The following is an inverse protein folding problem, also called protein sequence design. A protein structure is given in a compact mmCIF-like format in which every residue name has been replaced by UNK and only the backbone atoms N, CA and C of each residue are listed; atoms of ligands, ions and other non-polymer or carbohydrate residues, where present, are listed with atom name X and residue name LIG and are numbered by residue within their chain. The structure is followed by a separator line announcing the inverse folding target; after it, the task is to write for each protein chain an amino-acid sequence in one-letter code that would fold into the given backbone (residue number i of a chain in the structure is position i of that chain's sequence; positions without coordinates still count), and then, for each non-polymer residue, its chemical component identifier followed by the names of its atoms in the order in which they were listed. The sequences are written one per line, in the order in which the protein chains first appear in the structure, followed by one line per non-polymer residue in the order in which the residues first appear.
data_IF_930440377585
#
_entry.id   IF_930440377585
#
_cell.length_a   1.000
_cell.length_b   1.000
_cell.length_c   1.000
_cell.angle_alpha   90.00
_cell.angle_beta   90.00
_cell.angle_gamma   90.00
#
_symmetry.space_group_name_H-M   'P 1'
#
loop_
_entity.id
_entity.type
_entity.pdbx_description
1 polymer ?
#
# COMPACT_ATOMS: atom_id res chain seq x y z
N UNK A 1 27.08 46.78 -3.68
CA UNK A 1 25.52 46.93 -4.31
C UNK A 1 25.51 45.06 -3.88
N UNK A 2 24.23 44.81 -2.77
CA UNK A 2 24.08 43.25 -2.66
C UNK A 2 22.75 43.18 -3.60
N UNK A 3 23.42 41.88 -4.83
CA UNK A 3 21.95 41.12 -5.48
C UNK A 3 21.30 40.17 -5.24
N UNK A 4 20.11 39.66 -5.14
CA UNK A 4 19.26 39.66 -3.95
C UNK A 4 19.19 38.58 -3.44
N UNK A 5 18.01 38.46 -1.96
CA UNK A 5 17.81 37.64 -1.32
C UNK A 5 17.79 36.35 -2.61
N UNK A 6 18.56 35.36 -2.05
CA UNK A 6 17.73 33.31 -2.74
C UNK A 6 16.33 33.69 -2.09
N UNK A 7 15.13 33.07 -3.38
CA UNK A 7 14.01 33.19 -3.38
C UNK A 7 13.85 31.99 -2.10
N UNK A 8 13.21 32.75 -1.13
CA UNK A 8 12.59 31.69 0.17
C UNK A 8 12.29 30.48 -0.62
N UNK A 9 12.48 29.49 -0.62
CA UNK A 9 11.76 28.57 -1.43
C UNK A 9 11.01 27.86 -1.02
N UNK A 10 9.97 27.79 -2.15
CA UNK A 10 8.56 27.49 -1.51
C UNK A 10 8.35 26.29 -0.88
N UNK A 11 7.92 26.93 0.66
CA UNK A 11 8.00 25.78 1.62
C UNK A 11 6.42 25.30 2.09
N UNK A 12 6.38 24.18 1.58
CA UNK A 12 5.27 23.58 2.06
C UNK A 12 4.96 23.16 3.26
N UNK A 13 4.12 23.31 4.05
CA UNK A 13 3.79 22.68 5.10
C UNK A 13 3.09 21.24 4.97
N UNK A 14 3.61 20.76 5.87
CA UNK A 14 3.25 19.13 5.85
C UNK A 14 3.07 18.23 7.54
N UNK A 15 2.41 17.51 7.81
CA UNK A 15 2.27 16.53 8.73
C UNK A 15 2.47 15.29 8.19
N UNK A 16 3.90 14.56 9.23
CA UNK A 16 4.48 13.49 9.14
C UNK A 16 3.86 13.06 10.08
N UNK A 17 3.18 11.36 10.27
CA UNK A 17 3.50 10.32 11.16
C UNK A 17 5.04 9.70 11.41
N UNK A 18 5.17 9.76 12.72
CA UNK A 18 6.02 9.33 13.32
C UNK A 18 6.22 7.75 13.96
N UNK A 19 4.56 7.13 13.99
CA UNK A 19 4.21 6.21 14.35
C UNK A 19 3.19 5.82 13.54
N UNK A 20 2.72 4.16 13.62
CA UNK A 20 1.39 3.53 13.03
C UNK A 20 1.61 3.19 11.47
N UNK A 21 0.20 3.24 10.91
CA UNK A 21 0.39 3.31 9.30
C UNK A 21 0.87 4.15 8.49
N UNK A 22 0.58 5.10 8.48
CA UNK A 22 1.16 6.19 7.67
C UNK A 22 2.61 6.48 8.23
N UNK A 23 3.23 5.75 8.62
CA UNK A 23 4.74 6.35 8.88
C UNK A 23 5.29 6.88 7.78
N UNK A 24 6.10 8.24 7.68
CA UNK A 24 6.83 8.48 6.69
C UNK A 24 6.24 9.08 5.48
N UNK A 25 4.94 9.53 5.10
CA UNK A 25 4.13 9.79 4.25
C UNK A 25 3.63 11.25 4.92
N UNK A 26 4.62 12.22 4.24
CA UNK A 26 4.33 13.92 4.22
C UNK A 26 2.11 14.07 4.10
N UNK A 27 1.71 14.78 4.94
CA UNK A 27 0.89 14.65 4.66
C UNK A 27 0.45 16.11 4.48
N UNK A 28 0.23 17.14 3.25
CA UNK A 28 0.28 17.97 2.81
C UNK A 28 -0.99 18.99 3.66
N UNK A 29 -0.58 20.24 3.81
CA UNK A 29 -1.74 21.08 4.72
C UNK A 29 -1.72 22.16 3.41
N UNK A 30 -3.03 21.90 2.93
CA UNK A 30 -3.24 23.16 1.38
C UNK A 30 -4.41 23.67 1.76
N UNK A 31 -5.01 23.29 2.66
CA UNK A 31 -6.48 23.87 3.27
C UNK A 31 -6.19 24.85 4.26
N UNK A 32 -6.79 26.33 3.94
CA UNK A 32 -6.21 27.52 5.03
C UNK A 32 -7.09 26.87 6.70
N UNK A 33 -7.98 26.00 6.82
CA UNK A 33 -7.94 24.96 8.06
C UNK A 33 -8.07 23.68 8.04
N UNK A 34 -7.26 23.36 8.55
CA UNK A 34 -7.05 21.23 8.18
C UNK A 34 -7.58 20.92 9.74
N UNK A 35 -8.19 20.22 10.11
CA UNK A 35 -8.95 19.90 11.36
C UNK A 35 -8.67 18.15 11.62
N UNK A 36 -8.22 18.25 12.37
CA UNK A 36 -7.17 16.44 13.17
C UNK A 36 -8.41 15.91 14.08
N UNK A 37 -8.52 14.72 14.03
CA UNK A 37 -9.17 13.81 14.83
C UNK A 37 -9.39 12.46 14.28
N UNK A 38 -10.24 11.64 15.07
CA UNK A 38 -10.69 10.16 14.60
C UNK A 38 -11.83 10.39 13.90
N UNK A 39 -12.80 11.00 13.77
CA UNK A 39 -13.83 10.93 13.13
C UNK A 39 -13.39 11.03 11.21
N UNK A 40 -13.85 9.89 10.29
CA UNK A 40 -13.97 10.25 8.88
C UNK A 40 -14.07 11.39 8.16
N UNK A 41 -14.72 12.46 8.96
CA UNK A 41 -15.00 13.73 8.12
C UNK A 41 -13.53 14.73 8.56
N UNK A 42 -12.87 14.76 9.24
CA UNK A 42 -11.02 15.03 9.60
C UNK A 42 -10.72 14.96 8.52
N UNK A 43 -9.62 16.40 7.98
CA UNK A 43 -9.11 16.08 7.07
C UNK A 43 -7.62 15.50 7.39
N UNK A 44 -7.17 15.16 8.39
CA UNK A 44 -6.30 14.36 9.24
C UNK A 44 -6.70 13.17 9.88
N UNK A 45 -7.14 12.39 9.53
CA UNK A 45 -7.50 11.39 10.34
C UNK A 45 -6.57 10.50 11.39
N UNK A 46 -6.59 10.60 12.51
CA UNK A 46 -5.63 10.01 13.51
C UNK A 46 -6.52 8.83 14.25
N UNK A 47 -6.22 7.81 13.72
CA UNK A 47 -6.37 6.50 14.56
C UNK A 47 -6.24 6.03 15.37
N UNK A 48 -7.24 6.68 16.57
CA UNK A 48 -6.74 5.99 18.07
C UNK A 48 -8.06 6.69 18.57
N UNK A 49 -8.30 5.54 19.70
CA UNK A 49 -9.47 5.74 20.70
C UNK A 49 -9.42 7.21 21.35
N UNK A 50 -7.92 7.36 21.71
CA UNK A 50 -7.84 8.39 22.89
C UNK A 50 -7.91 9.89 21.91
N UNK A 51 -8.08 9.58 20.23
CA UNK A 51 -8.45 10.78 19.90
C UNK A 51 -9.93 11.34 19.90
N UNK A 52 -10.32 12.92 20.02
CA UNK A 52 -11.31 13.08 19.62
C UNK A 52 -11.64 12.82 18.50
N UNK A 53 -13.31 12.93 17.79
CA UNK A 53 -13.95 13.04 17.01
C UNK A 53 -13.01 13.93 16.06
N UNK A 54 -13.50 15.49 16.58
CA UNK A 54 -12.34 16.48 16.24
C UNK A 54 -11.63 17.06 17.37
N UNK A 55 -10.41 16.61 17.21
CA UNK A 55 -9.24 17.20 17.89
C UNK A 55 -8.68 18.20 18.28
N UNK A 56 -8.50 18.63 17.06
CA UNK A 56 -7.82 19.94 16.72
C UNK A 56 -7.88 20.59 15.31
N UNK A 57 -7.28 21.65 14.95
CA UNK A 57 -7.29 22.18 13.75
C UNK A 57 -5.66 23.17 13.66
N UNK A 58 -5.76 23.24 12.47
CA UNK A 58 -4.26 23.96 12.05
C UNK A 58 -4.68 24.81 11.10
N UNK A 59 -4.21 26.60 11.23
CA UNK A 59 -5.05 27.31 10.36
C UNK A 59 -4.05 27.93 9.85
N UNK A 60 -3.79 28.23 8.51
CA UNK A 60 -2.86 29.12 8.38
C UNK A 60 -3.05 30.76 8.07
N UNK A 61 -2.67 31.27 8.39
CA UNK A 61 -2.55 33.01 8.54
C UNK A 61 -1.47 33.55 8.01
N UNK A 62 -1.70 34.66 7.35
CA UNK A 62 -0.57 35.70 7.05
C UNK A 62 -0.44 36.82 8.22
N UNK A 63 0.78 36.75 9.00
CA UNK A 63 1.46 37.99 9.38
C UNK A 63 1.41 38.86 9.58
N UNK A 64 0.43 40.24 9.14
CA UNK A 64 0.40 41.38 9.11
C UNK A 64 2.12 42.11 8.95
N UNK A 65 2.54 41.39 10.40
CA UNK A 65 3.73 42.29 10.57
C UNK A 65 5.09 42.24 10.17
N UNK A 66 5.38 40.54 9.70
CA UNK A 66 6.23 39.89 9.51
C UNK A 66 6.16 39.48 7.97
N UNK A 67 4.67 39.81 7.24
CA UNK A 67 4.36 39.25 5.98
C UNK A 67 5.02 38.02 5.36
N UNK A 68 5.21 36.93 7.04
CA UNK A 68 5.25 35.84 6.73
C UNK A 68 3.81 34.86 7.12
N UNK A 69 3.83 33.27 6.58
CA UNK A 69 2.55 32.36 6.87
C UNK A 69 2.80 32.21 7.85
N UNK A 70 1.97 31.87 9.41
CA UNK A 70 2.33 31.30 10.27
C UNK A 70 1.28 29.95 10.60
N UNK A 71 1.81 28.71 10.98
CA UNK A 71 0.76 27.76 10.87
C UNK A 71 0.44 27.82 12.59
N UNK A 72 -0.94 27.94 12.81
CA UNK A 72 -1.82 27.95 14.42
C UNK A 72 -2.76 26.93 14.48
N UNK A 73 -1.89 25.84 15.53
CA UNK A 73 -2.20 24.81 15.92
C UNK A 73 -3.26 24.99 17.05
N UNK A 74 -4.77 25.19 17.20
CA UNK A 74 -5.77 25.06 18.33
C UNK A 74 -6.57 23.60 18.55
N UNK A 75 -6.48 23.03 19.87
CA UNK A 75 -7.23 22.21 20.61
C UNK A 75 -8.82 22.87 20.51
N UNK A 76 -9.95 21.59 20.54
CA UNK A 76 -10.77 22.11 19.97
C UNK A 76 -11.74 21.45 21.77
N UNK A 77 -10.92 21.39 22.89
CA UNK A 77 -10.72 21.06 24.10
C UNK A 77 -11.19 19.87 23.90
N UNK A 78 -9.84 19.17 23.39
CA UNK A 78 -10.40 17.46 23.16
C UNK A 78 -9.80 16.78 24.89
N UNK A 79 -10.56 15.38 24.86
CA UNK A 79 -10.21 14.91 26.13
C UNK A 79 -9.07 14.86 26.89
N UNK A 80 -8.02 14.31 25.49
CA UNK A 80 -6.74 14.23 26.27
C UNK A 80 -5.89 15.12 26.06
N UNK A 81 -6.40 16.25 25.12
CA UNK A 81 -5.41 17.54 24.68
C UNK A 81 -4.15 16.99 24.21
N UNK A 82 -3.68 18.21 23.44
CA UNK A 82 -2.29 18.18 22.28
C UNK A 82 -1.24 18.43 23.52
N UNK A 83 -0.26 17.92 23.27
CA UNK A 83 1.23 18.14 23.35
C UNK A 83 1.77 18.44 22.34
N UNK A 84 2.52 19.48 22.34
CA UNK A 84 3.86 20.05 21.56
C UNK A 84 5.60 19.80 22.52
N UNK A 85 6.04 19.00 21.65
CA UNK A 85 7.54 18.80 21.89
C UNK A 85 7.42 18.57 23.80
N UNK A 86 6.47 17.62 24.22
CA UNK A 86 5.84 17.32 25.47
C UNK A 86 5.31 18.21 26.71
N UNK A 87 5.29 19.70 26.31
CA UNK A 87 3.90 20.35 26.68
C UNK A 87 3.08 20.97 26.23
N UNK A 88 1.87 20.75 27.35
CA UNK A 88 0.77 20.68 26.85
C UNK A 88 0.04 21.97 26.35
N UNK A 89 -0.35 22.07 25.24
CA UNK A 89 -1.22 23.40 25.01
C UNK A 89 -2.62 23.31 24.27
N UNK A 90 -3.01 24.45 24.35
CA UNK A 90 -4.47 24.51 23.72
C UNK A 90 -4.05 25.81 22.31
N UNK A 91 -3.27 26.56 22.34
CA UNK A 91 -3.02 27.27 20.91
C UNK A 91 -1.44 27.12 20.67
N UNK A 92 -1.10 27.05 19.62
CA UNK A 92 0.60 27.42 19.52
C UNK A 92 0.87 27.74 17.95
N UNK A 93 1.78 28.79 18.25
CA UNK A 93 2.29 28.69 16.32
C UNK A 93 3.46 27.67 16.23
N UNK A 94 3.17 26.89 15.50
CA UNK A 94 3.65 25.69 15.02
C UNK A 94 5.37 26.60 14.10
N UNK A 95 6.64 25.55 14.45
CA UNK A 95 7.74 25.76 14.09
C UNK A 95 7.86 24.68 13.46
N UNK A 96 8.92 24.80 11.99
CA UNK A 96 9.45 23.43 11.58
C UNK A 96 9.76 22.45 12.33
N UNK A 97 10.14 21.06 12.35
CA UNK A 97 10.46 19.99 13.51
C UNK A 97 9.88 19.53 14.50
N UNK A 98 8.46 20.95 14.82
CA UNK A 98 7.78 20.60 16.24
C UNK A 98 6.85 19.31 16.09
N UNK A 99 7.04 18.38 17.18
CA UNK A 99 6.71 17.35 17.68
C UNK A 99 5.34 17.51 18.07
N UNK A 100 4.32 17.07 17.54
CA UNK A 100 3.08 17.28 18.23
C UNK A 100 2.22 15.72 18.65
N UNK A 101 1.65 15.59 19.56
CA UNK A 101 1.12 14.21 20.16
C UNK A 101 0.18 14.70 20.63
N UNK A 102 -0.64 13.67 20.12
CA UNK A 102 -2.41 13.37 19.65
C UNK A 102 -2.49 12.15 20.20
N UNK A 103 -3.06 11.68 21.62
CA UNK A 103 -3.41 10.31 21.62
C UNK A 103 -2.88 9.74 22.04
N UNK A 104 -2.16 8.75 21.64
CA UNK A 104 -1.17 7.73 21.31
C UNK A 104 0.50 8.21 20.14
N UNK A 105 -0.52 8.68 19.73
CA UNK A 105 0.20 8.97 18.08
C UNK A 105 1.33 10.30 17.84
N UNK A 106 2.44 10.00 17.27
CA UNK A 106 3.55 10.98 17.45
C UNK A 106 3.26 11.82 16.12
N UNK A 107 3.80 12.86 15.47
CA UNK A 107 3.24 13.53 14.25
C UNK A 107 4.05 14.77 14.62
N UNK A 108 4.90 14.75 13.58
CA UNK A 108 5.36 16.70 13.33
C UNK A 108 5.18 17.04 12.30
N UNK A 109 5.42 18.46 12.55
CA UNK A 109 5.38 19.34 11.26
C UNK A 109 6.24 19.76 11.06
N UNK A 110 6.21 19.62 9.78
CA UNK A 110 7.26 19.84 8.63
C UNK A 110 7.24 20.70 7.95
N UNK A 111 7.98 22.36 7.52
CA UNK A 111 8.12 22.93 6.32
C UNK A 111 9.22 22.63 4.91
N UNK A 112 8.75 21.99 3.86
CA UNK A 112 9.12 21.01 2.96
C UNK A 112 9.28 21.56 1.73
N UNK A 113 10.66 21.68 1.42
CA UNK A 113 10.91 22.62 -0.06
C UNK A 113 10.64 21.37 -0.93
N UNK A 114 10.69 21.51 -2.42
CA UNK A 114 10.85 20.59 -3.41
C UNK A 114 11.94 19.86 -3.75
N UNK A 115 12.86 20.10 -2.81
CA UNK A 115 13.63 18.74 -2.43
C UNK A 115 13.57 18.00 -1.41
N UNK A 116 13.33 18.14 -0.49
CA UNK A 116 12.69 17.57 0.77
C UNK A 116 11.26 16.62 0.29
N UNK A 117 9.98 17.23 -0.64
CA UNK A 117 9.17 16.76 -1.12
C UNK A 117 9.32 15.44 -1.72
N UNK A 118 10.92 15.77 -3.09
CA UNK A 118 10.81 14.53 -3.86
C UNK A 118 11.83 13.45 -3.00
N UNK A 119 12.82 13.98 -1.93
CA UNK A 119 13.40 12.85 -0.98
C UNK A 119 11.92 12.24 -0.46
N UNK A 120 11.48 12.63 0.52
CA UNK A 120 10.21 11.94 1.10
C UNK A 120 9.84 10.96 0.29
N UNK A 121 9.24 11.14 -1.24
CA UNK A 121 8.73 10.86 -2.12
C UNK A 121 9.46 9.56 -2.24
N UNK A 122 10.87 9.47 -2.38
CA UNK A 122 11.99 8.40 -2.72
C UNK A 122 11.83 7.48 -1.65
N UNK A 123 11.68 7.76 -0.55
CA UNK A 123 11.88 7.38 1.02
C UNK A 123 10.79 6.31 1.49
N UNK A 124 9.34 7.09 0.53
CA UNK A 124 8.17 6.56 1.18
C UNK A 124 8.13 5.20 -0.44
N UNK A 125 8.62 5.73 -1.73
CA UNK A 125 8.62 4.58 -2.69
C UNK A 125 9.72 3.28 -2.13
N UNK A 126 11.00 3.20 -1.61
CA UNK A 126 11.63 2.44 -0.76
C UNK A 126 11.37 1.65 0.48
N UNK A 127 10.40 2.39 1.26
CA UNK A 127 9.33 1.67 1.96
C UNK A 127 8.57 0.62 1.66
N UNK A 128 7.45 0.84 0.44
CA UNK A 128 6.37 0.80 -0.03
C UNK A 128 6.72 -0.30 -0.93
N UNK A 129 7.12 -0.42 -1.74
CA UNK A 129 7.82 -1.21 -2.71
C UNK A 129 9.12 -2.19 -2.43
N UNK A 130 9.07 -3.54 -2.99
CA UNK A 130 9.91 -4.57 -3.05
C UNK A 130 11.19 -4.17 -3.80
N UNK A 131 12.43 -3.75 -3.46
CA UNK A 131 13.54 -3.35 -4.44
C UNK A 131 13.80 -4.37 -5.62
N UNK A 132 13.35 -5.78 -5.33
CA UNK A 132 14.10 -6.36 -6.92
C UNK A 132 12.49 -6.43 -7.57
N UNK A 133 11.85 -6.45 -6.87
CA UNK A 133 10.17 -6.73 -7.86
C UNK A 133 9.16 -5.70 -8.27
N UNK A 134 9.87 -4.82 -7.57
CA UNK A 134 9.05 -3.15 -7.62
C UNK A 134 7.36 -3.23 -7.33
N UNK A 135 7.18 -4.23 -6.85
CA UNK A 135 5.66 -4.86 -6.25
C UNK A 135 5.28 -3.78 -4.90
N UNK A 136 4.41 -3.82 -4.49
CA UNK A 136 4.20 -3.50 -2.98
C UNK A 136 5.15 -4.24 -2.41
N UNK A 137 5.49 -4.06 -1.12
CA UNK A 137 5.87 -4.35 0.36
C UNK A 137 4.72 -5.23 0.26
N UNK A 138 4.81 -6.17 1.67
CA UNK A 138 4.27 -6.87 2.32
C UNK A 138 3.14 -6.01 3.38
N UNK A 139 4.59 -5.31 4.09
CA UNK A 139 3.15 -4.07 4.66
C UNK A 139 2.97 -3.13 4.12
N UNK A 140 3.03 -2.32 2.91
CA UNK A 140 1.95 -2.02 2.16
C UNK A 140 1.43 -2.52 2.04
N UNK A 141 1.44 -3.83 1.39
CA UNK A 141 -0.04 -4.70 0.87
C UNK A 141 -1.19 -4.66 1.69
N UNK A 142 -0.69 -4.73 2.90
CA UNK A 142 -1.91 -4.40 4.30
C UNK A 142 -2.32 -3.67 4.58
N UNK A 143 -1.98 -2.90 4.19
CA UNK A 143 -2.40 -1.09 4.90
C UNK A 143 -3.13 -0.74 3.27
N UNK A 144 -3.13 -1.07 2.60
CA UNK A 144 -3.92 -0.76 1.29
C UNK A 144 -5.05 -1.93 1.31
N UNK A 145 -4.84 -2.80 1.25
CA UNK A 145 -5.91 -3.75 1.74
C UNK A 145 -7.12 -3.23 3.08
N UNK A 146 -6.88 -3.04 4.20
CA UNK A 146 -7.17 -2.49 5.12
C UNK A 146 -8.21 -1.20 4.43
N UNK A 147 -7.47 -0.48 4.15
CA UNK A 147 -8.06 0.72 3.22
C UNK A 147 -9.45 0.50 2.07
N UNK A 148 -8.97 -0.41 1.68
CA UNK A 148 -9.89 -1.25 0.19
C UNK A 148 -10.75 -1.95 1.21
N UNK A 149 -10.99 -2.80 2.14
CA UNK A 149 -11.80 -3.04 2.88
C UNK A 149 -12.60 -2.27 3.88
N UNK A 150 -12.14 -1.37 4.14
CA UNK A 150 -13.07 -0.52 5.00
C UNK A 150 -14.10 0.59 3.63
N UNK A 151 -13.63 0.65 2.66
CA UNK A 151 -14.21 1.34 1.35
C UNK A 151 -14.98 0.22 0.76
N UNK A 152 -14.62 -0.95 0.66
CA UNK A 152 -15.87 -1.75 -0.03
C UNK A 152 -17.14 -2.15 0.44
N UNK A 153 -16.85 -1.99 2.22
CA UNK A 153 -17.84 -2.24 2.71
C UNK A 153 -18.68 -1.10 2.98
N UNK A 154 -18.65 -0.15 2.62
CA UNK A 154 -18.83 1.50 3.13
C UNK A 154 -19.67 1.59 1.47
N UNK A 155 -18.95 1.56 0.67
CA UNK A 155 -19.06 1.37 -0.47
C UNK A 155 -20.74 0.07 -1.64
N UNK A 156 -20.77 -1.46 -0.49
CA UNK A 156 -21.01 -2.50 -0.73
C UNK A 156 -20.29 -3.15 -2.25
N UNK A 157 -19.22 -2.81 -2.30
CA UNK A 157 -18.38 -3.50 -3.84
C UNK A 157 -17.81 -4.68 -3.32
N UNK A 158 -17.14 -5.74 -4.18
CA UNK A 158 -16.71 -7.09 -3.60
C UNK A 158 -15.56 -6.98 -4.62
N UNK A 159 -14.06 -7.15 -3.80
CA UNK A 159 -13.15 -7.75 -4.27
C UNK A 159 -12.50 -8.86 -3.75
N UNK A 160 -11.15 -9.33 -4.57
CA UNK A 160 -10.90 -10.70 -4.53
C UNK A 160 -9.45 -10.74 -3.72
N UNK A 161 -9.04 -11.36 -3.12
CA UNK A 161 -7.53 -11.51 -2.77
C UNK A 161 -6.93 -12.82 -3.10
N UNK A 162 -6.00 -12.89 -3.80
CA UNK A 162 -5.48 -14.03 -4.57
C UNK A 162 -3.61 -13.77 -3.38
N UNK A 163 -3.54 -15.46 -2.90
CA UNK A 163 -1.89 -15.50 -2.53
C UNK A 163 -1.32 -16.63 -3.30
N UNK A 164 0.18 -16.23 -4.00
CA UNK A 164 0.61 -16.83 -4.90
C UNK A 164 1.99 -17.82 -4.57
N UNK A 165 2.46 -18.82 -5.06
CA UNK A 165 4.01 -19.09 -5.05
C UNK A 165 4.48 -19.70 -5.84
N UNK A 166 5.69 -19.49 -6.47
CA UNK A 166 6.58 -20.09 -7.57
C UNK A 166 7.04 -21.38 -6.85
N UNK A 167 6.44 -22.17 -7.74
CA UNK A 167 6.58 -23.57 -7.72
C UNK A 167 7.90 -24.66 -7.89
N UNK A 168 8.40 -25.15 -6.69
CA UNK A 168 9.66 -25.65 -6.51
C UNK A 168 11.07 -24.44 -7.17
N UNK A 169 10.77 -23.12 -6.50
CA UNK A 169 11.66 -22.04 -6.40
C UNK A 169 12.71 -22.36 -5.75
N UNK A 170 12.80 -23.99 -5.15
CA UNK A 170 14.29 -23.94 -4.65
C UNK A 170 15.01 -24.36 -5.57
N UNK A 171 14.59 -25.47 -6.16
CA UNK A 171 15.21 -26.02 -7.29
C UNK A 171 15.53 -24.97 -8.33
N UNK A 172 15.01 -24.30 -8.48
CA UNK A 172 15.53 -22.73 -9.27
C UNK A 172 17.42 -22.50 -9.24
N UNK A 173 16.86 -21.88 -7.83
CA UNK A 173 18.15 -21.32 -6.77
C UNK A 173 19.52 -22.75 -6.92
N UNK A 174 19.05 -23.39 -6.29
CA UNK A 174 19.85 -25.01 -6.06
C UNK A 174 20.43 -25.31 -7.38
N UNK A 175 20.06 -25.25 -8.83
CA UNK A 175 20.38 -25.43 -10.04
C UNK A 175 21.37 -24.24 -10.66
N UNK A 176 20.73 -23.05 -10.87
CA UNK A 176 20.88 -22.12 -11.80
C UNK A 176 21.77 -20.75 -10.81
N UNK A 177 21.61 -21.14 -8.97
CA UNK A 177 22.03 -19.82 -8.17
C UNK A 177 21.42 -18.66 -7.61
N UNK A 178 21.37 -18.09 -6.69
CA UNK A 178 20.44 -17.03 -6.34
C UNK A 178 19.92 -15.55 -7.20
N UNK A 179 21.33 -15.65 -8.32
CA UNK A 179 21.32 -14.60 -9.07
C UNK A 179 20.04 -14.59 -10.13
N UNK A 180 19.96 -15.96 -10.33
CA UNK A 180 18.90 -16.34 -11.58
C UNK A 180 17.39 -16.27 -10.53
N UNK A 181 17.30 -16.74 -9.43
CA UNK A 181 16.56 -16.79 -8.83
C UNK A 181 15.99 -15.55 -8.31
N UNK A 182 16.71 -14.56 -8.07
CA UNK A 182 16.32 -13.50 -8.29
C UNK A 182 16.15 -12.16 -9.34
N UNK A 183 16.66 -12.98 -10.43
CA UNK A 183 16.07 -12.95 -11.68
C UNK A 183 14.67 -13.07 -12.28
N UNK A 184 14.61 -14.61 -11.63
CA UNK A 184 13.29 -15.12 -11.95
C UNK A 184 12.02 -14.12 -11.49
N UNK A 185 11.99 -13.67 -9.90
CA UNK A 185 11.28 -13.49 -9.07
C UNK A 185 10.94 -11.62 -9.69
N UNK A 186 12.15 -10.92 -10.22
CA UNK A 186 11.66 -9.94 -10.88
C UNK A 186 11.20 -10.00 -12.40
N UNK A 187 11.09 -11.09 -13.35
CA UNK A 187 10.22 -11.13 -14.32
C UNK A 187 9.15 -11.12 -13.75
N UNK A 188 9.01 -12.00 -12.92
CA UNK A 188 7.25 -12.43 -12.52
C UNK A 188 6.62 -11.46 -11.98
N UNK A 189 7.03 -10.83 -11.35
CA UNK A 189 6.59 -9.24 -10.70
C UNK A 189 6.14 -8.44 -11.75
N UNK A 190 7.12 -8.57 -13.12
CA UNK A 190 6.87 -7.75 -13.81
C UNK A 190 6.06 -8.27 -14.82
N UNK A 191 5.48 -9.29 -15.10
CA UNK A 191 4.42 -10.07 -15.67
C UNK A 191 3.19 -10.05 -14.80
N UNK A 192 3.35 -10.02 -13.30
CA UNK A 192 1.99 -9.55 -12.57
C UNK A 192 1.65 -8.58 -12.87
N UNK A 193 2.20 -7.42 -12.80
CA UNK A 193 2.13 -6.08 -12.97
C UNK A 193 1.70 -5.98 -14.76
N UNK A 194 1.72 -6.59 -15.46
CA UNK A 194 1.50 -6.20 -16.83
C UNK A 194 -0.05 -7.20 -16.82
N UNK A 195 -0.56 -7.59 -16.42
CA UNK A 195 -1.80 -8.67 -16.54
C UNK A 195 -2.56 -7.92 -15.39
N UNK A 196 -2.40 -7.49 -14.43
CA UNK A 196 -2.91 -6.27 -13.46
C UNK A 196 -3.80 -5.48 -14.50
N UNK A 197 -5.46 -5.06 -14.13
CA UNK A 197 -5.28 -3.85 -14.31
C UNK A 197 -5.26 -2.58 -13.47
N UNK A 198 -5.49 -1.61 -14.28
CA UNK A 198 -5.33 -0.07 -12.87
C UNK A 198 -6.96 -0.45 -12.08
N UNK A 199 -6.40 0.36 -10.59
CA UNK A 199 -6.85 -0.24 -9.29
C UNK A 199 -6.39 -1.34 -9.03
N UNK A 200 -6.03 -2.46 -9.49
CA UNK A 200 -5.63 -3.43 -8.70
C UNK A 200 -3.96 -3.28 -8.26
N UNK A 201 -3.69 -4.47 -6.93
CA UNK A 201 -2.73 -4.14 -6.41
C UNK A 201 -1.59 -5.40 -6.50
N UNK A 202 -0.36 -5.27 -6.09
CA UNK A 202 0.27 -6.73 -6.35
C UNK A 202 1.55 -6.53 -5.41
N UNK A 203 1.73 -7.71 -4.61
CA UNK A 203 3.01 -7.23 -3.51
C UNK A 203 4.13 -8.76 -3.56
N UNK A 204 5.10 -8.66 -3.26
CA UNK A 204 5.96 -9.42 -2.88
C UNK A 204 5.78 -9.95 -1.34
N UNK A 205 4.84 -11.09 -1.32
CA UNK A 205 4.95 -11.18 0.28
C UNK A 205 5.51 -11.86 1.21
N UNK A 206 6.64 -12.52 0.71
CA UNK A 206 7.95 -12.68 0.88
C UNK A 206 8.37 -14.12 0.28
N UNK A 207 9.75 -13.70 0.29
CA UNK A 207 10.65 -15.19 -0.26
C UNK A 207 10.23 -14.91 -2.09
N UNK A 208 9.65 -16.32 -2.24
CA UNK A 208 8.59 -16.48 -3.21
C UNK A 208 7.27 -16.31 -3.47
N UNK A 209 7.29 -15.82 -2.50
CA UNK A 209 5.77 -15.50 -2.06
C UNK A 209 5.21 -14.23 -2.73
N UNK A 210 4.00 -14.31 -3.46
CA UNK A 210 3.37 -12.92 -4.11
C UNK A 210 1.91 -12.38 -3.43
N UNK A 211 1.46 -11.28 -3.23
CA UNK A 211 0.34 -11.38 -3.32
C UNK A 211 -0.84 -10.44 -3.68
N UNK A 212 -1.53 -10.28 -4.16
CA UNK A 212 -2.95 -9.33 -4.58
C UNK A 212 -3.74 -9.46 -4.10
N UNK A 213 -4.64 -7.90 -4.75
CA UNK A 213 -5.94 -7.65 -4.52
C UNK A 213 -7.09 -7.17 -5.63
N UNK A 214 -7.54 -7.82 -6.31
CA UNK A 214 -8.42 -7.38 -7.25
C UNK A 214 -9.92 -6.77 -7.20
N UNK A 215 -9.72 -5.26 -7.61
CA UNK A 215 -11.19 -4.44 -6.93
C UNK A 215 -12.34 -4.63 -7.96
N UNK A 216 -13.24 -4.27 -7.50
CA UNK A 216 -14.31 -5.19 -8.46
C UNK A 216 -14.59 -6.16 -8.77
N UNK A 217 -14.21 -7.24 -8.53
CA UNK A 217 -14.03 -8.67 -8.70
C UNK A 217 -15.15 -9.40 -8.15
N UNK A 218 -16.18 -10.05 -8.34
CA UNK A 218 -16.15 -11.08 -7.64
C UNK A 218 -15.46 -12.60 -7.85
N UNK A 219 -15.92 -13.73 -7.47
CA UNK A 219 -14.61 -14.41 -7.69
C UNK A 219 -14.36 -15.50 -8.54
N UNK A 220 -15.64 -15.61 -9.76
CA UNK A 220 -15.47 -15.77 -11.19
C UNK A 220 -14.76 -14.73 -11.78
N UNK A 221 -14.45 -13.85 -11.94
CA UNK A 221 -13.22 -12.73 -12.47
C UNK A 221 -12.12 -12.72 -11.59
N UNK A 222 -11.85 -13.34 -10.55
CA UNK A 222 -11.01 -13.64 -9.47
C UNK A 222 -10.31 -14.37 -10.30
N UNK A 223 -10.77 -15.84 -10.50
CA UNK A 223 -10.37 -17.12 -11.31
C UNK A 223 -9.82 -16.52 -12.52
N UNK A 224 -10.71 -16.11 -13.53
CA UNK A 224 -9.78 -15.60 -14.88
C UNK A 224 -8.90 -15.03 -14.81
N UNK A 225 -8.62 -13.78 -13.69
CA UNK A 225 -7.39 -13.10 -13.62
C UNK A 225 -6.08 -14.19 -13.10
N UNK A 226 -6.74 -14.74 -12.13
CA UNK A 226 -5.28 -15.65 -11.45
C UNK A 226 -5.47 -16.69 -12.71
N UNK A 227 -5.75 -17.58 -13.46
CA UNK A 227 -5.69 -18.01 -14.61
C UNK A 227 -5.02 -17.63 -15.92
N UNK A 228 -5.21 -16.26 -15.83
CA UNK A 228 -4.35 -15.32 -16.57
C UNK A 228 -2.42 -15.39 -16.09
N UNK A 229 -2.59 -14.95 -14.74
CA UNK A 229 -1.44 -14.84 -14.49
C UNK A 229 -0.66 -16.20 -14.43
N UNK A 230 -1.27 -17.54 -13.95
CA UNK A 230 -0.82 -18.77 -13.94
C UNK A 230 -0.37 -19.12 -15.36
N UNK A 231 -1.29 -18.77 -16.17
CA UNK A 231 -0.99 -19.39 -17.65
C UNK A 231 0.57 -18.54 -18.32
N UNK A 232 0.54 -17.26 -17.97
CA UNK A 232 1.31 -16.45 -18.42
C UNK A 232 2.75 -16.38 -18.10
N UNK A 233 3.13 -16.85 -16.41
CA UNK A 233 4.35 -17.02 -16.03
C UNK A 233 4.44 -18.74 -16.23
N UNK A 234 3.89 -19.54 -16.28
CA UNK A 234 4.22 -21.08 -17.33
C UNK A 234 4.28 -20.87 -18.48
N UNK A 235 3.82 -19.91 -19.36
CA UNK A 235 4.16 -20.30 -20.63
C UNK A 235 5.99 -19.22 -20.87
N UNK A 236 6.28 -18.43 -19.85
CA UNK A 236 7.30 -17.67 -19.89
C UNK A 236 8.71 -18.55 -19.46
N UNK A 237 9.40 -18.28 -21.27
CA UNK A 237 10.81 -18.00 -21.02
C UNK A 237 12.11 -17.44 -20.05
N UNK A 238 12.38 -18.14 -18.65
CA UNK A 238 12.75 -16.94 -17.75
C UNK A 238 14.18 -17.02 -17.62
N UNK A 239 14.89 -15.63 -17.81
CA UNK A 239 16.51 -15.77 -18.07
C UNK A 239 16.99 -16.29 -17.14
N UNK A 240 18.76 -16.83 -17.49
CA UNK A 240 19.61 -17.18 -16.90
C UNK A 240 20.85 -16.64 -16.73
N UNK A 241 21.01 -15.70 -15.75
CA UNK A 241 22.21 -14.70 -14.92
C UNK A 241 23.83 -15.15 -15.40
N UNK A 242 23.78 -16.80 -14.93
CA UNK A 242 25.55 -17.18 -15.41
C UNK A 242 25.73 -18.20 -16.16
N UNK A 243 25.48 -18.15 -17.50
CA UNK A 243 26.28 -18.90 -18.28
C UNK A 243 27.04 -18.49 -19.26
N UNK A 244 27.81 -19.36 -20.32
CA UNK A 244 28.67 -19.25 -21.20
C UNK A 244 27.90 -19.26 -22.29
N UNK A 245 26.55 -19.09 -22.43
CA UNK A 245 25.12 -19.18 -23.29
C UNK A 245 24.54 -18.23 -23.34
N UNK A 246 24.50 -16.86 -23.96
CA UNK A 246 24.18 -15.87 -23.86
C UNK A 246 22.31 -16.04 -23.83
N UNK A 247 21.60 -17.03 -24.42
CA UNK A 247 20.70 -16.95 -24.21
C UNK A 247 20.25 -18.28 -23.53
N UNK A 248 20.23 -18.98 -22.56
CA UNK A 248 19.90 -19.97 -21.60
C UNK A 248 18.80 -19.33 -21.14
N UNK A 249 17.63 -20.32 -21.31
CA UNK A 249 16.50 -20.24 -20.28
C UNK A 249 16.26 -21.47 -19.38
N UNK A 250 15.07 -21.17 -18.35
CA UNK A 250 14.42 -22.24 -17.84
C UNK A 250 12.90 -21.36 -17.22
N UNK A 251 11.66 -22.86 -16.99
CA UNK A 251 10.56 -22.09 -16.81
C UNK A 251 10.32 -22.75 -15.12
N UNK A 252 9.51 -22.05 -14.67
CA UNK A 252 8.53 -22.24 -13.51
C UNK A 252 6.99 -22.18 -13.97
N UNK A 253 6.57 -22.53 -12.47
CA UNK A 253 5.08 -22.51 -13.00
C UNK A 253 5.04 -21.94 -11.32
N UNK A 254 3.48 -21.74 -11.23
CA UNK A 254 2.91 -20.88 -10.09
C UNK A 254 1.20 -21.71 -9.53
N UNK A 255 1.51 -21.57 -7.99
CA UNK A 255 0.56 -21.99 -7.64
C UNK A 255 -0.59 -21.02 -6.93
N UNK A 256 -1.74 -20.99 -7.03
CA UNK A 256 -2.67 -19.52 -6.82
C UNK A 256 -3.49 -19.91 -5.72
N UNK A 257 -4.12 -19.34 -4.97
CA UNK A 257 -5.27 -19.37 -3.83
C UNK A 257 -6.03 -18.47 -3.92
N UNK A 258 -7.12 -18.09 -3.86
CA UNK A 258 -8.66 -16.93 -4.01
C UNK A 258 -9.25 -17.34 -3.00
N UNK A 259 -9.51 -15.42 -2.20
CA UNK A 259 -10.42 -15.74 -1.75
C UNK A 259 -11.35 -14.40 -1.65
N UNK A 260 -12.76 -13.83 -1.44
CA UNK A 260 -13.55 -13.23 -1.79
C UNK A 260 -14.47 -12.22 -0.55
N UNK A 261 -14.24 -11.23 -0.72
CA UNK A 261 -14.77 -10.12 0.23
C UNK A 261 -16.05 -9.75 -0.70
N UNK A 262 -16.89 -10.00 -0.22
CA UNK A 262 -17.72 -10.06 1.33
C UNK A 262 -18.03 -11.14 1.66
N UNK A 263 -18.10 -12.06 0.97
CA UNK A 263 -18.89 -13.66 1.26
C UNK A 263 -17.95 -14.63 1.99
N UNK A 264 -16.03 -14.85 1.58
CA UNK A 264 -15.51 -15.62 2.23
C UNK A 264 -15.01 -14.89 4.27
N UNK A 265 -14.80 -13.08 4.06
CA UNK A 265 -15.04 -12.62 5.02
C UNK A 265 -14.91 -11.42 5.28
N UNK A 266 -15.66 -10.60 6.25
CA UNK A 266 -15.16 -9.36 6.34
C UNK A 266 -13.66 -8.73 6.91
N UNK A 267 -13.30 -9.54 7.52
CA UNK A 267 -11.72 -8.99 7.91
C UNK A 267 -10.74 -9.39 6.91
N UNK A 268 -9.72 -8.13 6.30
CA UNK A 268 -9.01 -8.63 5.75
C UNK A 268 -7.71 -9.13 5.71
N UNK A 269 -7.08 -9.86 7.15
CA UNK A 269 -6.70 -10.72 7.70
C UNK A 269 -7.15 -11.91 7.86
N UNK A 270 -8.25 -12.75 8.10
CA UNK A 270 -9.05 -13.58 7.90
C UNK A 270 -9.16 -13.59 5.86
N UNK A 271 -9.64 -13.14 5.22
CA UNK A 271 -9.15 -13.55 3.49
C UNK A 271 -8.02 -13.61 3.02
N UNK A 272 -6.48 -13.05 3.88
CA UNK A 272 -5.44 -13.86 3.28
C UNK A 272 -5.25 -15.35 3.82
N UNK A 273 -5.68 -15.16 4.77
CA UNK A 273 -5.71 -16.84 5.40
C UNK A 273 -6.27 -17.32 4.52
N UNK A 274 -7.68 -17.17 4.21
CA UNK A 274 -8.34 -18.13 3.65
C UNK A 274 -7.75 -18.26 2.14
N UNK A 275 -7.17 -17.46 1.52
CA UNK A 275 -6.30 -17.25 0.52
C UNK A 275 -5.25 -18.45 0.44
N UNK A 276 -4.05 -18.51 1.61
CA UNK A 276 -3.15 -19.46 1.67
C UNK A 276 -3.88 -20.35 1.92
N UNK A 277 -4.73 -20.72 2.48
CA UNK A 277 -5.11 -21.99 2.65
C UNK A 277 -5.72 -22.65 1.10
N UNK A 278 -6.09 -22.25 0.09
CA UNK A 278 -6.43 -22.05 -1.14
C UNK A 278 -5.59 -22.36 -1.99
N UNK A 279 -4.37 -21.68 -1.77
CA UNK A 279 -2.59 -21.35 -2.16
C UNK A 279 -1.98 -23.40 -1.83
N UNK A 280 -2.17 -23.55 -0.34
CA UNK A 280 -2.09 -24.91 -0.17
C UNK A 280 -2.49 -25.80 -0.75
N UNK A 281 -3.71 -25.62 -0.68
CA UNK A 281 -4.60 -26.89 -1.97
C UNK A 281 -4.14 -26.81 -3.41
N UNK A 282 -3.86 -25.93 -3.68
CA UNK A 282 -3.52 -25.66 -5.18
C UNK A 282 -2.36 -26.58 -5.34
N UNK A 283 -0.95 -26.13 -4.22
CA UNK A 283 0.08 -27.21 -4.02
C UNK A 283 -0.36 -28.53 -3.84
N UNK A 284 -0.74 -29.21 -2.80
CA UNK A 284 -0.85 -30.67 -2.75
C UNK A 284 -1.98 -31.38 -3.81
N UNK A 285 -2.59 -30.36 -4.49
CA UNK A 285 -2.79 -31.03 -5.58
C UNK A 285 -2.58 -31.57 -7.10
N UNK A 286 -1.48 -31.08 -7.29
CA UNK A 286 -0.34 -30.80 -7.72
C UNK A 286 0.56 -30.16 -8.61
N UNK A 287 0.02 -28.70 -8.09
CA UNK A 287 0.71 -26.82 -7.95
C UNK A 287 0.00 -26.68 -9.58
N UNK A 288 0.79 -25.51 -9.66
CA UNK A 288 0.41 -25.17 -11.55
C UNK A 288 -0.80 -25.00 -11.56
N UNK A 289 -1.75 -24.61 -10.59
CA UNK A 289 -3.24 -24.24 -10.96
C UNK A 289 -3.81 -22.85 -9.91
N UNK A 290 -4.98 -22.89 -9.77
CA UNK A 290 -5.87 -21.63 -9.32
C UNK A 290 -6.92 -22.59 -8.21
N UNK A 291 -6.62 -22.49 -7.32
CA UNK A 291 -8.38 -22.74 -6.12
C UNK A 291 -8.54 -21.49 -5.29
N UNK A 292 -10.08 -21.57 -5.06
CA UNK A 292 -10.86 -21.04 -4.35
C UNK A 292 -11.24 -21.37 -3.30
N UNK A 293 -11.05 -20.60 -1.86
CA UNK A 293 -11.04 -20.90 -0.72
C UNK A 293 -12.41 -21.59 -0.63
N UNK A 294 -13.78 -21.10 -0.98
CA UNK A 294 -14.66 -22.11 -1.45
C UNK A 294 -14.64 -22.10 -2.78
N UNK A 295 -15.53 -23.87 -3.09
CA UNK A 295 -15.43 -24.16 -4.67
C UNK A 295 -16.23 -23.50 -5.38
N UNK A 296 -16.57 -22.67 -6.36
CA UNK A 296 -17.17 -22.10 -7.75
C UNK A 296 -18.47 -23.28 -7.84
N UNK A 297 -19.76 -22.76 -7.59
CA UNK A 297 -20.82 -23.36 -8.34
C UNK A 297 -21.04 -23.50 -10.33
N UNK A 298 -21.90 -24.32 -10.25
CA UNK A 298 -21.36 -24.10 -11.94
C UNK A 298 -21.98 -23.03 -12.66
N UNK A 299 -22.98 -22.51 -11.77
CA UNK A 299 -23.57 -21.30 -12.16
C UNK A 299 -22.49 -19.98 -11.85
N UNK A 300 -21.61 -19.88 -10.77
CA UNK A 300 -20.62 -19.07 -11.31
C UNK A 300 -19.54 -18.95 -12.36
N UNK A 301 -19.20 -20.32 -12.04
CA UNK A 301 -18.55 -20.61 -13.41
C UNK A 301 -18.93 -20.08 -15.03
N UNK A 302 -19.99 -19.84 -14.95
CA UNK A 302 -20.80 -19.24 -16.04
C UNK A 302 -20.68 -17.60 -16.36
N UNK A 303 -20.87 -17.19 -15.53
CA UNK A 303 -20.83 -15.51 -15.58
C UNK A 303 -19.67 -15.14 -16.56
N UNK A 304 -20.24 -14.65 -17.29
CA UNK A 304 -19.25 -13.93 -18.23
C UNK A 304 -19.04 -12.48 -18.03
N UNK A 305 -17.45 -12.07 -18.03
CA UNK A 305 -16.99 -10.27 -18.04
C UNK A 305 -17.83 -9.73 -17.98
N UNK A 306 -18.15 -8.47 -17.88
CA UNK A 306 -19.26 -6.86 -18.16
C UNK A 306 -17.70 -6.89 -19.21
N UNK A 307 -18.06 -6.33 -20.30
CA UNK A 307 -16.99 -5.83 -21.49
C UNK A 307 -16.43 -4.48 -21.46
N UNK A 308 -14.90 -4.58 -21.69
CA UNK A 308 -14.28 -2.94 -21.22
C UNK A 308 -15.53 -2.03 -21.63
N UNK A 309 -15.13 -0.93 -20.51
CA UNK A 309 -15.81 0.20 -20.74
C UNK A 309 -15.03 0.75 -21.65
N UNK A 310 -15.41 1.32 -22.44
CA UNK A 310 -14.60 2.25 -23.10
C UNK A 310 -13.98 3.93 -22.71
#
# INVERSE_FOLDING_TARGET
MVKPERLKRDLRPALVFLSGELIAVPIPLEREEVILGRALEADVRVNDVKVSRRHAKINTVLNEKTNEIEYILTDFGSRNGILINGQRVTREVLQNGDKITIGEQLLRFDLLDEIDREYQRQIHRLISHDDLTGLLSSRSFFSELRREAARARSEDRPFCVLMMDVDHFKNVNDTYGHLTGSKTLEEIGSLIIEIMRSGDAAARFGGEEFAAFLLDADVAQAFVAAERIRAGIEAQPFSVVRTAKPDETHHVTISIGISAFPDDSLDPIELVEMADSALYRAKREGRNRVCGYHDLSPDELNRTLPGRRE
#
